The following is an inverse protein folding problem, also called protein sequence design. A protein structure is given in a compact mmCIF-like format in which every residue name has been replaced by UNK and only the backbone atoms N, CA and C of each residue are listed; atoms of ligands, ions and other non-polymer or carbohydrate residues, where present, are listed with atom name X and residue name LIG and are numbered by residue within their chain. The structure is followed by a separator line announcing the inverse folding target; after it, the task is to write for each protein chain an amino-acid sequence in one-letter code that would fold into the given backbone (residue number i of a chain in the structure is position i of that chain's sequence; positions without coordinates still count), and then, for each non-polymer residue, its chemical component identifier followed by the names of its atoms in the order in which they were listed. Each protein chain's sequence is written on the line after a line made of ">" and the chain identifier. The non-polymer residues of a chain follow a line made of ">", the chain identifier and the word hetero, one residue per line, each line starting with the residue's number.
data_IF_333154543217
#
_entry.id   IF_333154543217
#
_cell.length_a   1.000
_cell.length_b   1.000
_cell.length_c   1.000
_cell.angle_alpha   90.00
_cell.angle_beta   90.00
_cell.angle_gamma   90.00
#
_symmetry.space_group_name_H-M   'P 1'
#
loop_
_entity.id
_entity.type
_entity.pdbx_description
1 polymer ?
#
# COMPACT_ATOMS: atom_id res chain seq x y z
N UNK A 1 15.37 -28.13 4.70
CA UNK A 1 16.09 -27.24 3.86
C UNK A 1 15.35 -27.06 1.88
N UNK A 2 15.53 -25.89 1.99
CA UNK A 2 14.62 -25.66 0.24
C UNK A 2 15.58 -24.55 -0.34
N UNK A 3 15.96 -25.10 -1.67
CA UNK A 3 17.02 -24.41 -2.38
C UNK A 3 15.78 -23.84 -3.84
N UNK A 4 15.90 -22.26 -3.39
CA UNK A 4 15.54 -21.42 -4.89
C UNK A 4 16.06 -20.58 -6.00
N UNK A 5 15.46 -20.63 -7.22
CA UNK A 5 16.11 -19.96 -8.15
C UNK A 5 15.06 -18.82 -8.53
N UNK A 6 15.73 -17.80 -9.29
CA UNK A 6 15.08 -17.12 -9.98
C UNK A 6 16.19 -16.56 -10.95
N UNK A 7 16.08 -16.32 -12.41
CA UNK A 7 16.19 -15.57 -13.04
C UNK A 7 16.17 -13.62 -12.81
N UNK A 8 17.04 -13.43 -12.67
CA UNK A 8 16.57 -11.34 -12.79
C UNK A 8 17.20 -11.10 -14.58
N UNK A 9 15.90 -9.55 -14.41
CA UNK A 9 15.79 -8.16 -15.34
C UNK A 9 17.66 -8.61 -16.30
N UNK A 10 18.20 -8.44 -15.52
CA UNK A 10 20.09 -8.56 -15.63
C UNK A 10 20.41 -9.75 -16.49
N UNK A 11 19.45 -10.95 -16.90
CA UNK A 11 20.36 -12.33 -17.15
C UNK A 11 20.98 -12.89 -15.94
N UNK A 12 20.93 -12.59 -14.95
CA UNK A 12 21.92 -13.60 -14.13
C UNK A 12 21.35 -14.10 -13.05
N UNK A 13 21.29 -15.24 -12.89
CA UNK A 13 20.53 -16.14 -12.20
C UNK A 13 20.95 -16.10 -10.35
N UNK A 14 19.69 -15.69 -9.77
CA UNK A 14 19.93 -15.75 -8.24
C UNK A 14 19.00 -17.00 -7.86
N UNK A 15 20.51 -17.48 -6.59
CA UNK A 15 20.30 -18.50 -5.75
C UNK A 15 19.48 -18.12 -4.36
N UNK A 16 18.81 -18.90 -3.54
CA UNK A 16 18.63 -18.95 -2.55
C UNK A 16 18.52 -20.33 -1.86
N UNK A 17 19.10 -20.17 -0.72
CA UNK A 17 19.09 -21.40 -0.26
C UNK A 17 18.13 -21.54 1.60
N UNK A 18 17.30 -21.52 2.10
CA UNK A 18 17.09 -21.71 3.53
C UNK A 18 17.22 -22.84 4.14
N UNK A 19 17.43 -23.11 5.03
CA UNK A 19 17.28 -24.18 6.04
C UNK A 19 17.45 -23.63 7.69
N UNK A 20 16.82 -24.72 8.22
CA UNK A 20 16.77 -24.76 9.86
C UNK A 20 17.32 -25.26 10.39
N UNK A 21 18.29 -25.01 11.62
CA UNK A 21 19.13 -25.72 12.19
C UNK A 21 18.57 -25.68 13.93
N UNK A 22 17.56 -26.84 14.58
CA UNK A 22 17.22 -26.07 15.60
C UNK A 22 16.28 -25.30 15.52
N UNK A 23 16.61 -23.90 16.74
CA UNK A 23 15.92 -22.56 16.19
C UNK A 23 16.42 -21.71 15.46
N UNK A 24 17.18 -21.73 14.74
CA UNK A 24 18.04 -20.98 13.80
C UNK A 24 17.61 -21.28 12.26
N UNK A 25 16.93 -20.03 11.45
CA UNK A 25 17.05 -20.02 10.53
C UNK A 25 18.28 -19.50 10.11
N UNK A 26 18.84 -20.55 9.08
CA UNK A 26 19.97 -19.99 7.81
C UNK A 26 19.76 -20.00 6.62
N UNK A 27 20.40 -18.74 5.58
CA UNK A 27 19.78 -18.01 4.59
C UNK A 27 21.25 -17.99 3.88
N UNK A 28 21.23 -18.83 2.56
CA UNK A 28 22.39 -18.45 2.11
C UNK A 28 22.25 -17.76 0.63
N UNK A 29 22.57 -17.08 -0.06
CA UNK A 29 22.30 -16.53 -1.57
C UNK A 29 23.63 -16.10 -1.68
N UNK A 30 23.72 -16.54 -3.50
CA UNK A 30 24.63 -15.91 -4.35
C UNK A 30 23.70 -15.39 -5.88
N UNK A 31 24.53 -14.60 -6.51
CA UNK A 31 24.16 -14.75 -8.37
C UNK A 31 25.42 -15.75 -9.30
N UNK A 32 24.55 -16.30 -10.28
CA UNK A 32 25.82 -16.38 -11.02
C UNK A 32 24.96 -16.16 -12.57
N UNK A 33 26.40 -16.17 -13.45
CA UNK A 33 25.56 -16.09 -14.84
C UNK A 33 27.23 -16.77 -15.13
N UNK A 34 26.49 -17.24 -16.57
CA UNK A 34 27.07 -18.22 -17.40
C UNK A 34 27.86 -19.34 -16.52
N UNK A 35 27.27 -19.78 -15.95
CA UNK A 35 27.60 -20.86 -14.90
C UNK A 35 28.91 -20.43 -14.23
N UNK A 36 29.14 -19.04 -14.11
CA UNK A 36 29.93 -18.65 -13.22
C UNK A 36 29.67 -17.72 -11.60
N UNK A 37 29.61 -18.17 -10.21
CA UNK A 37 29.15 -18.23 -8.80
C UNK A 37 29.71 -16.77 -8.72
N UNK A 38 29.45 -15.93 -8.67
CA UNK A 38 29.22 -14.58 -7.34
C UNK A 38 29.49 -14.80 -6.34
N UNK A 39 30.02 -14.14 -5.37
CA UNK A 39 30.55 -14.02 -3.86
C UNK A 39 29.10 -14.82 -2.78
N UNK A 40 28.77 -15.78 -2.25
CA UNK A 40 28.13 -16.27 -1.31
C UNK A 40 27.98 -15.42 0.07
N UNK A 41 26.45 -15.11 0.69
CA UNK A 41 26.11 -13.92 1.19
C UNK A 41 25.72 -15.40 2.43
N UNK A 42 25.75 -15.45 3.94
CA UNK A 42 25.10 -15.67 4.58
C UNK A 42 24.68 -15.36 5.77
N UNK A 43 23.58 -15.51 6.32
CA UNK A 43 22.76 -14.63 7.37
C UNK A 43 21.94 -16.22 8.15
N UNK A 44 22.62 -15.76 9.36
CA UNK A 44 21.48 -16.91 10.34
C UNK A 44 20.36 -16.01 11.41
N UNK A 45 19.60 -16.36 11.68
CA UNK A 45 18.87 -15.44 12.68
C UNK A 45 18.68 -16.61 13.13
N UNK A 46 18.04 -16.46 15.14
CA UNK A 46 18.10 -17.33 16.17
C UNK A 46 16.31 -16.96 16.41
N UNK A 47 15.26 -17.86 16.17
CA UNK A 47 13.90 -17.15 16.63
C UNK A 47 13.75 -18.33 17.82
N UNK A 48 12.66 -17.39 18.62
CA UNK A 48 12.57 -17.62 19.97
C UNK A 48 10.59 -17.82 19.57
N UNK A 49 10.42 -18.69 20.55
CA UNK A 49 8.90 -19.57 20.60
C UNK A 49 7.91 -17.91 20.94
N UNK A 50 6.67 -17.84 20.98
CA UNK A 50 5.72 -17.01 20.82
C UNK A 50 4.25 -17.33 21.49
N UNK A 51 3.94 -16.50 21.79
CA UNK A 51 2.66 -16.88 23.08
C UNK A 51 2.60 -17.76 24.04
N UNK A 52 4.14 -17.64 24.70
CA UNK A 52 4.79 -18.51 25.96
C UNK A 52 2.66 -18.25 27.27
N UNK A 53 2.21 -19.56 27.50
CA UNK A 53 1.52 -19.52 28.44
C UNK A 53 -0.26 -19.31 27.99
N UNK A 54 0.14 -19.42 26.59
CA UNK A 54 -1.30 -19.34 25.34
C UNK A 54 -1.37 -20.30 24.92
N UNK A 55 -3.09 -20.36 24.65
CA UNK A 55 -3.46 -22.02 23.86
C UNK A 55 -2.49 -22.12 22.30
N UNK A 56 -1.97 -20.95 21.96
CA UNK A 56 -1.03 -21.26 20.34
C UNK A 56 0.11 -20.87 20.91
N UNK A 57 0.46 -21.05 21.96
CA UNK A 57 2.32 -21.27 22.34
C UNK A 57 2.77 -21.93 21.57
N UNK A 58 3.97 -21.71 20.82
CA UNK A 58 5.16 -22.89 20.37
C UNK A 58 6.39 -22.66 20.92
N UNK A 59 7.07 -23.62 21.04
CA UNK A 59 8.39 -23.21 20.97
C UNK A 59 9.81 -22.56 19.92
N UNK A 60 10.74 -22.65 20.61
CA UNK A 60 11.61 -21.82 19.60
C UNK A 60 12.12 -22.61 18.14
N UNK A 61 11.62 -24.60 18.34
CA UNK A 61 12.32 -24.68 17.15
C UNK A 61 10.73 -24.84 16.48
N UNK A 62 9.23 -24.66 16.78
CA UNK A 62 8.33 -24.86 16.30
C UNK A 62 8.36 -23.48 15.71
N UNK A 63 8.25 -22.83 16.25
CA UNK A 63 8.36 -20.95 15.34
C UNK A 63 9.65 -20.66 14.38
N UNK A 64 10.64 -21.99 14.29
CA UNK A 64 12.01 -21.66 13.83
C UNK A 64 11.10 -22.41 12.34
N UNK A 65 10.45 -23.31 12.24
CA UNK A 65 9.72 -23.79 11.84
C UNK A 65 8.80 -23.22 10.81
N UNK A 66 7.77 -22.57 11.46
CA UNK A 66 6.66 -21.66 10.85
C UNK A 66 7.56 -20.72 10.10
N UNK A 67 8.16 -19.89 10.90
CA UNK A 67 8.98 -19.05 10.24
C UNK A 67 9.54 -18.93 8.78
N UNK A 68 10.61 -20.00 8.96
CA UNK A 68 11.01 -21.06 7.62
C UNK A 68 10.00 -21.08 6.41
N UNK A 69 9.03 -21.98 6.77
CA UNK A 69 7.51 -22.00 5.71
C UNK A 69 7.07 -20.73 5.24
N UNK A 70 6.95 -19.69 5.77
CA UNK A 70 6.88 -18.46 5.74
C UNK A 70 7.64 -17.64 4.93
N UNK A 71 9.10 -17.57 5.22
CA UNK A 71 10.06 -17.24 4.58
C UNK A 71 9.58 -17.68 2.84
N UNK A 72 10.15 -19.18 2.60
CA UNK A 72 9.78 -19.76 1.79
C UNK A 72 9.13 -19.75 0.77
N UNK A 73 7.57 -19.14 1.13
CA UNK A 73 6.66 -19.50 0.77
C UNK A 73 6.93 -17.52 0.02
N UNK A 74 7.08 -16.78 0.74
CA UNK A 74 7.00 -15.51 0.73
C UNK A 74 8.13 -15.24 -0.51
N UNK A 75 9.33 -15.96 -0.56
CA UNK A 75 10.11 -16.24 -1.87
C UNK A 75 9.60 -16.61 -2.95
N UNK A 76 8.47 -17.55 -3.12
CA UNK A 76 8.35 -18.46 -4.19
C UNK A 76 7.03 -17.06 -4.73
N UNK A 77 6.44 -16.29 -3.56
CA UNK A 77 5.60 -15.25 -4.45
C UNK A 77 6.38 -13.90 -4.38
N UNK A 78 7.38 -13.99 -4.29
CA UNK A 78 8.88 -13.09 -5.27
C UNK A 78 9.14 -13.56 -6.36
N UNK A 79 8.28 -14.58 -6.85
CA UNK A 79 8.84 -15.40 -8.33
C UNK A 79 9.83 -16.11 -8.59
N UNK A 80 10.63 -16.60 -7.35
CA UNK A 80 11.41 -17.45 -6.81
C UNK A 80 10.64 -19.36 -7.17
N UNK A 81 11.43 -20.06 -7.74
CA UNK A 81 10.83 -21.83 -7.57
C UNK A 81 12.05 -22.51 -7.57
N UNK A 82 11.29 -23.92 -6.75
CA UNK A 82 12.59 -25.25 -6.37
C UNK A 82 13.52 -25.59 -7.77
N UNK A 83 13.31 -25.59 -8.88
CA UNK A 83 13.81 -25.80 -9.92
C UNK A 83 14.76 -24.89 -11.46
N UNK A 84 15.94 -25.34 -11.33
CA UNK A 84 16.83 -24.43 -12.10
C UNK A 84 16.27 -24.26 -13.01
N UNK A 85 15.55 -25.41 -13.54
CA UNK A 85 15.30 -25.26 -15.25
C UNK A 85 13.93 -24.48 -15.28
N UNK A 86 12.91 -24.43 -14.52
CA UNK A 86 11.81 -23.29 -14.67
C UNK A 86 12.01 -22.06 -14.17
N UNK A 87 13.66 -21.66 -13.44
CA UNK A 87 13.80 -20.70 -13.20
C UNK A 87 14.59 -19.56 -14.50
N UNK A 88 15.14 -20.77 -15.33
CA UNK A 88 15.75 -20.61 -16.69
C UNK A 88 14.87 -20.17 -17.68
N UNK A 89 13.85 -21.12 -18.26
CA UNK A 89 12.77 -20.78 -18.82
C UNK A 89 11.91 -19.34 -18.38
N UNK A 90 11.83 -18.96 -17.12
CA UNK A 90 11.12 -17.71 -17.14
C UNK A 90 9.98 -17.55 -16.78
N UNK A 91 9.21 -17.41 -15.83
CA UNK A 91 7.44 -17.25 -16.16
C UNK A 91 6.78 -16.14 -16.78
N UNK A 92 6.15 -16.66 -18.14
CA UNK A 92 5.40 -16.21 -18.55
C UNK A 92 4.12 -15.88 -17.76
N UNK A 93 3.08 -14.96 -17.85
CA UNK A 93 1.55 -15.00 -17.46
C UNK A 93 1.08 -15.62 -18.71
N UNK A 94 0.69 -16.75 -18.60
CA UNK A 94 -0.42 -17.26 -19.12
C UNK A 94 -1.86 -17.10 -18.53
N UNK A 95 -2.48 -15.62 -19.12
CA UNK A 95 -4.60 -15.19 -19.10
C UNK A 95 -4.88 -16.66 -19.15
N UNK A 96 -5.03 -17.66 -19.79
CA UNK A 96 -5.49 -18.82 -19.74
C UNK A 96 -5.68 -20.21 -18.63
N UNK A 97 -4.86 -19.24 -17.41
CA UNK A 97 -4.19 -19.93 -16.39
C UNK A 97 -4.80 -18.91 -15.12
N UNK A 98 -5.07 -19.84 -13.77
CA UNK A 98 -4.39 -19.20 -12.63
C UNK A 98 -3.61 -18.35 -12.86
N UNK A 99 -3.37 -16.76 -12.50
CA UNK A 99 -2.29 -16.54 -12.36
C UNK A 99 -1.60 -16.94 -11.05
N UNK A 100 -0.18 -16.87 -11.05
CA UNK A 100 0.60 -17.01 -9.67
C UNK A 100 0.82 -16.27 -9.43
N UNK A 101 1.15 -15.77 -8.05
CA UNK A 101 1.21 -14.86 -6.81
C UNK A 101 2.48 -14.44 -7.07
N UNK A 102 3.70 -14.67 -8.02
CA UNK A 102 4.42 -14.18 -8.57
C UNK A 102 3.74 -12.61 -9.93
N UNK A 103 3.12 -12.44 -10.32
CA UNK A 103 2.47 -12.01 -10.98
C UNK A 103 2.14 -10.60 -10.34
N UNK A 104 2.61 -9.53 -10.68
CA UNK A 104 2.18 -8.02 -10.37
C UNK A 104 2.33 -7.26 -10.92
N UNK A 105 0.93 -6.84 -11.45
CA UNK A 105 0.27 -5.59 -11.93
C UNK A 105 1.06 -4.17 -12.12
N UNK A 106 0.94 -3.44 -12.55
CA UNK A 106 1.91 -2.16 -12.26
C UNK A 106 0.72 -1.01 -11.41
N UNK A 107 1.50 -0.08 -10.21
CA UNK A 107 1.41 0.56 -9.93
C UNK A 107 1.20 2.23 -10.46
N UNK A 108 0.01 2.66 -10.25
CA UNK A 108 -0.01 4.34 -10.34
C UNK A 108 1.61 4.97 -9.46
N UNK A 109 2.34 5.99 -10.11
CA UNK A 109 3.13 6.68 -9.80
C UNK A 109 2.62 7.76 -8.74
N UNK A 110 3.70 7.89 -7.37
CA UNK A 110 2.77 8.25 -6.43
C UNK A 110 2.34 8.99 -6.02
N UNK A 111 3.38 10.63 -6.96
CA UNK A 111 2.78 11.26 -7.10
C UNK A 111 3.20 12.12 -8.37
N UNK A 112 2.84 13.56 -9.48
CA UNK A 112 3.14 14.18 -9.95
C UNK A 112 4.83 14.40 -10.08
N UNK A 113 5.74 14.00 -10.95
CA UNK A 113 7.15 15.17 -10.46
C UNK A 113 6.71 16.64 -10.72
N UNK A 114 7.48 17.42 -9.60
CA UNK A 114 7.69 18.92 -9.30
C UNK A 114 7.76 19.43 -11.20
N UNK A 115 8.20 19.18 -12.11
CA UNK A 115 9.07 19.65 -13.40
C UNK A 115 7.44 19.47 -14.09
N UNK A 116 6.48 18.79 -13.87
CA UNK A 116 5.00 18.53 -14.32
C UNK A 116 3.62 19.70 -13.91
N UNK A 117 3.24 20.53 -14.70
CA UNK A 117 2.04 20.97 -14.42
C UNK A 117 0.86 20.01 -14.65
N UNK A 118 -0.17 19.74 -13.32
CA UNK A 118 -1.22 19.28 -13.76
C UNK A 118 -2.00 20.16 -14.65
N UNK A 119 -2.52 21.00 -14.97
CA UNK A 119 -3.14 21.76 -15.44
C UNK A 119 -2.32 22.11 -16.90
N UNK A 120 -1.81 21.39 -17.49
CA UNK A 120 -1.30 22.03 -19.02
C UNK A 120 -2.05 21.60 -20.10
N UNK A 121 -3.13 20.75 -19.50
CA UNK A 121 -4.01 20.41 -20.56
C UNK A 121 -3.51 19.16 -21.57
N UNK A 122 -2.12 18.22 -20.94
CA UNK A 122 -2.04 16.90 -21.26
C UNK A 122 -2.39 15.81 -21.08
N UNK A 123 -3.04 16.33 -19.71
CA UNK A 123 -3.32 15.57 -18.59
C UNK A 123 -4.88 15.12 -18.39
N UNK A 124 -5.33 13.77 -18.60
CA UNK A 124 -6.48 13.55 -18.51
C UNK A 124 -6.80 12.62 -16.99
N UNK A 125 -8.15 13.02 -16.05
CA UNK A 125 -8.10 13.05 -15.19
C UNK A 125 -9.57 12.20 -14.77
N UNK A 126 -9.30 10.82 -14.22
CA UNK A 126 -10.12 10.16 -13.68
C UNK A 126 -10.71 9.95 -11.85
N UNK A 127 -11.57 9.84 -11.58
CA UNK A 127 -11.69 10.40 -9.98
C UNK A 127 -10.95 8.95 -9.27
N UNK A 128 -10.33 9.19 -8.41
CA UNK A 128 -8.95 8.63 -7.66
C UNK A 128 -10.40 7.90 -6.14
N UNK A 129 -11.23 6.99 -6.33
CA UNK A 129 -12.00 5.68 -5.47
C UNK A 129 -10.93 5.62 -4.41
N UNK A 130 -11.18 5.55 -2.72
CA UNK A 130 -10.85 5.04 -1.60
C UNK A 130 -11.16 3.49 -1.39
N UNK A 131 -10.40 2.31 -2.22
CA UNK A 131 -11.57 1.57 -2.24
C UNK A 131 -10.31 0.02 -1.81
N UNK A 132 -10.77 -1.08 -2.28
CA UNK A 132 -9.85 -2.42 -2.40
C UNK A 132 -9.60 -2.36 -4.46
N UNK A 133 -8.51 -2.27 -4.62
CA UNK A 133 -8.04 -3.23 -6.15
C UNK A 133 -8.47 -4.51 -5.97
N UNK A 134 -8.98 -4.78 -7.22
CA UNK A 134 -9.85 -6.11 -7.51
C UNK A 134 -9.20 -6.64 -8.93
N UNK A 135 -8.84 -7.71 -9.38
CA UNK A 135 -8.49 -7.94 -10.54
C UNK A 135 -9.81 -9.04 -10.74
N UNK A 136 -10.28 -9.02 -12.19
CA UNK A 136 -11.02 -10.22 -12.62
C UNK A 136 -10.54 -10.80 -13.56
N UNK A 137 -10.44 -12.04 -13.95
CA UNK A 137 -10.26 -13.10 -14.56
C UNK A 137 -11.22 -14.26 -15.20
N UNK A 138 -10.90 -14.11 -16.23
CA UNK A 138 -11.40 -15.63 -16.37
C UNK A 138 -10.66 -15.81 -17.90
N UNK A 139 -10.02 -17.59 -17.77
CA UNK A 139 -9.12 -18.47 -18.05
C UNK A 139 -9.89 -19.10 -19.33
N UNK A 140 -11.21 -18.90 -19.49
CA UNK A 140 -12.29 -19.74 -20.54
C UNK A 140 -12.54 -21.27 -19.61
N UNK A 141 -12.07 -21.43 -18.47
CA UNK A 141 -12.13 -22.48 -18.14
C UNK A 141 -12.95 -22.17 -16.30
N UNK A 142 -12.40 -20.88 -15.67
CA UNK A 142 -12.91 -20.41 -14.44
C UNK A 142 -12.71 -19.23 -14.49
N UNK A 143 -13.42 -19.09 -13.56
CA UNK A 143 -14.01 -17.09 -13.59
C UNK A 143 -12.99 -16.70 -11.86
N UNK A 144 -11.99 -16.05 -12.25
CA UNK A 144 -11.48 -15.52 -10.92
C UNK A 144 -11.33 -14.38 -10.25
N UNK A 145 -11.10 -13.97 -9.00
CA UNK A 145 -11.12 -12.86 -8.41
C UNK A 145 -9.79 -12.78 -7.63
N UNK A 146 -8.96 -11.67 -7.59
CA UNK A 146 -7.56 -11.53 -7.00
C UNK A 146 -7.93 -10.66 -6.26
N UNK A 147 -6.99 -10.49 -5.10
CA UNK A 147 -6.73 -9.07 -4.44
C UNK A 147 -5.86 -8.80 -5.03
N UNK A 148 -5.54 -7.55 -4.41
CA UNK A 148 -4.48 -6.68 -5.64
C UNK A 148 -2.90 -7.65 -5.15
N UNK A 149 -2.58 -8.11 -4.50
CA UNK A 149 -1.42 -9.40 -4.48
C UNK A 149 -1.79 -10.33 -4.84
N UNK A 150 -2.17 -10.81 -5.85
CA UNK A 150 -2.47 -11.80 -6.85
C UNK A 150 -3.04 -13.16 -5.78
N UNK A 151 -4.11 -13.48 -4.85
CA UNK A 151 -4.19 -14.15 -3.96
C UNK A 151 -5.67 -14.08 -4.64
N UNK A 152 -6.32 -15.20 -5.07
CA UNK A 152 -7.38 -15.82 -5.31
C UNK A 152 -8.22 -15.41 -4.14
N UNK A 153 -9.52 -14.95 -4.46
CA UNK A 153 -10.57 -14.48 -3.25
C UNK A 153 -11.92 -14.16 -3.85
N UNK A 154 -12.28 -15.20 -5.22
CA UNK A 154 -13.46 -15.29 -5.73
C UNK A 154 -14.35 -15.85 -5.05
N UNK A 155 -14.68 -17.00 -4.57
CA UNK A 155 -15.64 -16.94 -3.18
C UNK A 155 -15.56 -16.06 -2.37
N UNK A 156 -14.99 -15.58 -1.57
CA UNK A 156 -15.05 -13.90 -0.87
C UNK A 156 -15.53 -12.85 -1.32
N UNK A 157 -15.56 -12.72 -2.51
CA UNK A 157 -15.85 -11.41 -2.81
C UNK A 157 -17.44 -11.55 -3.96
N UNK A 158 -17.27 -13.03 -3.95
CA UNK A 158 -18.68 -13.52 -5.14
C UNK A 158 -19.87 -12.88 -4.15
N UNK A 159 -19.75 -12.71 -2.79
CA UNK A 159 -21.04 -11.96 -1.87
C UNK A 159 -21.71 -10.70 -2.68
N UNK A 160 -20.74 -9.59 -3.16
CA UNK A 160 -20.66 -8.97 -4.33
C UNK A 160 -21.24 -8.59 -4.83
N UNK A 161 -22.64 -8.37 -5.51
CA UNK A 161 -23.21 -8.58 -7.01
C UNK A 161 -22.66 -8.14 -7.70
N UNK A 162 -22.08 -6.74 -7.45
CA UNK A 162 -21.59 -5.96 -8.70
C UNK A 162 -20.23 -6.71 -9.52
N UNK A 163 -19.70 -7.14 -8.32
CA UNK A 163 -18.18 -8.37 -8.54
C UNK A 163 -18.60 -9.57 -9.26
N UNK A 164 -19.61 -9.90 -9.36
CA UNK A 164 -20.15 -11.18 -9.99
C UNK A 164 -20.47 -11.01 -11.20
N UNK A 165 -21.18 -9.47 -11.40
CA UNK A 165 -21.78 -8.92 -12.99
C UNK A 165 -20.52 -8.57 -13.77
N UNK A 166 -19.41 -7.94 -13.11
CA UNK A 166 -18.66 -8.12 -14.04
C UNK A 166 -17.50 -8.86 -13.97
N UNK A 167 -17.91 -10.28 -13.44
CA UNK A 167 -16.86 -11.22 -13.64
C UNK A 167 -17.55 -11.84 -14.69
N UNK A 168 -18.57 -12.19 -14.31
CA UNK A 168 -19.30 -13.21 -16.29
C UNK A 168 -19.36 -11.94 -17.18
N UNK A 169 -18.95 -10.84 -17.37
CA UNK A 169 -18.97 -10.13 -18.60
C UNK A 169 -17.56 -10.29 -19.22
N UNK A 170 -16.14 -10.50 -18.40
CA UNK A 170 -15.07 -10.74 -18.84
C UNK A 170 -15.02 -11.68 -19.78
N UNK A 171 -14.08 -11.56 -20.74
CA UNK A 171 -14.04 -12.17 -22.36
C UNK A 171 -13.36 -13.64 -21.68
N UNK A 172 -13.52 -14.59 -22.49
CA UNK A 172 -12.41 -15.65 -22.11
C UNK A 172 -10.87 -15.35 -22.30
N UNK A 173 -9.99 -15.81 -22.00
CA UNK A 173 -8.68 -15.19 -21.85
C UNK A 173 -8.44 -13.70 -21.75
N UNK A 174 -9.57 -13.15 -20.77
CA UNK A 174 -9.21 -11.67 -20.38
C UNK A 174 -8.49 -11.57 -18.99
N UNK A 175 -7.77 -10.18 -18.44
CA UNK A 175 -7.54 -9.75 -17.02
C UNK A 175 -8.12 -8.48 -17.25
N UNK A 176 -9.18 -7.92 -16.22
CA UNK A 176 -9.48 -6.85 -16.22
C UNK A 176 -8.82 -6.15 -14.62
N UNK A 177 -8.78 -5.09 -14.39
CA UNK A 177 -8.33 -4.42 -13.07
C UNK A 177 -9.62 -3.24 -12.74
N UNK A 178 -9.80 -2.51 -11.61
CA UNK A 178 -11.04 -2.20 -10.97
C UNK A 178 -10.90 -1.79 -9.29
N UNK A 179 -11.56 -0.92 -8.56
CA UNK A 179 -11.80 -0.74 -7.57
C UNK A 179 -13.07 -1.63 -7.16
N UNK A 180 -12.87 -1.77 -5.70
CA UNK A 180 -14.05 -2.11 -5.24
C UNK A 180 -14.35 -0.97 -3.80
N UNK A 181 -15.40 -0.48 -4.27
CA UNK A 181 -15.52 0.62 -3.24
C UNK A 181 -16.72 0.56 -2.64
N UNK A 182 -16.87 0.96 -1.33
CA UNK A 182 -18.29 0.56 -0.30
C UNK A 182 -18.40 2.31 -0.08
N UNK A 183 -19.83 2.20 -0.24
CA UNK A 183 -20.54 3.72 0.07
C UNK A 183 -21.71 3.59 1.10
N UNK A 184 -21.45 4.35 2.41
CA UNK A 184 -22.38 4.43 3.32
C UNK A 184 -23.90 5.28 2.66
N UNK A 185 -24.86 5.27 3.85
CA UNK A 185 -26.45 5.42 3.21
C UNK A 185 -26.17 7.10 2.81
N UNK A 186 -25.02 7.64 2.90
CA UNK A 186 -24.55 9.27 2.57
C UNK A 186 -24.24 9.47 1.25
N UNK A 187 -23.80 8.15 0.86
CA UNK A 187 -22.58 8.58 -0.41
C UNK A 187 -21.21 8.50 -0.21
N UNK A 188 -21.21 8.29 1.04
CA UNK A 188 -19.15 8.67 1.35
C UNK A 188 -18.99 7.25 1.47
N UNK A 189 -17.48 7.52 1.05
CA UNK A 189 -16.63 5.92 0.48
C UNK A 189 -15.92 5.75 2.28
N UNK A 190 -16.39 4.81 2.52
CA UNK A 190 -15.74 3.91 3.52
C UNK A 190 -14.90 2.42 3.33
N UNK A 191 -13.51 3.03 3.08
CA UNK A 191 -12.65 1.40 2.48
C UNK A 191 -12.81 0.80 4.13
N UNK A 192 -12.94 1.01 5.25
CA UNK A 192 -12.52 0.10 6.22
C UNK A 192 -14.22 -0.85 6.44
N UNK A 193 -15.45 -0.86 5.83
CA UNK A 193 -16.23 -1.63 5.24
C UNK A 193 -15.59 -2.62 4.41
N UNK A 194 -15.56 -2.69 3.64
CA UNK A 194 -14.38 -3.65 2.91
C UNK A 194 -13.61 -4.75 3.55
N UNK A 195 -13.19 -4.44 4.66
CA UNK A 195 -12.00 -5.76 5.06
C UNK A 195 -13.15 -7.19 5.34
N UNK A 196 -14.12 -6.88 6.03
CA UNK A 196 -14.88 -7.94 5.95
C UNK A 196 -15.31 -8.70 4.90
N UNK A 197 -14.96 -8.09 3.55
CA UNK A 197 -15.32 -8.84 2.14
C UNK A 197 -14.08 -9.03 1.20
N UNK A 198 -13.06 -8.37 1.55
CA UNK A 198 -11.62 -8.75 0.93
C UNK A 198 -10.82 -9.45 1.68
N UNK A 199 -10.70 -9.93 3.05
CA UNK A 199 -9.49 -10.06 3.59
C UNK A 199 -9.53 -11.62 2.99
N UNK A 200 -8.44 -12.21 2.57
CA UNK A 200 -7.74 -13.52 2.72
C UNK A 200 -8.38 -14.84 3.97
N UNK A 201 -8.03 -14.10 4.93
CA UNK A 201 -8.12 -14.79 6.40
C UNK A 201 -9.46 -14.67 6.88
N UNK A 202 -10.47 -14.06 5.78
CA UNK A 202 -11.67 -14.43 6.46
C UNK A 202 -12.92 -15.72 6.30
N UNK A 203 -13.75 -15.95 6.25
CA UNK A 203 -14.92 -17.70 5.83
C UNK A 203 -15.88 -16.67 5.11
N UNK A 204 -16.20 -17.37 3.60
CA UNK A 204 -17.44 -16.75 2.85
C UNK A 204 -18.42 -16.67 3.91
N UNK A 205 -18.78 -16.86 5.15
CA UNK A 205 -20.10 -17.27 5.96
C UNK A 205 -19.62 -15.47 6.74
N UNK A 206 -18.85 -15.38 7.13
CA UNK A 206 -18.40 -13.98 7.78
C UNK A 206 -18.97 -12.78 6.67
N UNK A 207 -17.93 -13.02 5.21
CA UNK A 207 -17.87 -12.06 4.06
C UNK A 207 -19.51 -11.72 4.01
N UNK A 208 -20.55 -12.80 3.85
CA UNK A 208 -21.75 -12.88 3.80
C UNK A 208 -22.56 -11.59 4.52
N UNK A 209 -22.34 -12.37 5.85
CA UNK A 209 -22.78 -11.76 7.12
C UNK A 209 -22.39 -10.35 6.93
N UNK A 210 -21.40 -10.00 6.60
CA UNK A 210 -20.52 -8.67 6.94
C UNK A 210 -21.52 -7.77 5.46
N UNK A 211 -21.50 -8.42 4.42
CA UNK A 211 -22.07 -7.91 3.58
C UNK A 211 -23.88 -7.56 3.60
N UNK A 212 -24.59 -8.33 4.13
CA UNK A 212 -25.55 -8.19 4.64
C UNK A 212 -26.26 -6.77 5.29
N UNK A 213 -25.84 -7.52 6.75
CA UNK A 213 -25.47 -6.39 7.71
C UNK A 213 -25.22 -5.06 6.98
N UNK A 214 -24.16 -4.36 6.09
CA UNK A 214 -24.50 -3.28 5.90
C UNK A 214 -25.14 -3.32 4.86
N UNK A 215 -25.25 -3.92 3.99
CA UNK A 215 -26.56 -3.40 2.80
C UNK A 215 -27.79 -3.06 3.79
N UNK A 216 -28.20 -3.72 5.16
CA UNK A 216 -29.43 -2.68 5.73
C UNK A 216 -29.27 -2.15 6.48
N UNK A 217 -27.99 -1.51 6.51
CA UNK A 217 -27.42 -0.52 7.12
C UNK A 217 -27.64 0.80 5.62
N UNK A 218 -27.78 0.28 4.59
CA UNK A 218 -27.73 1.25 3.37
C UNK A 218 -26.81 1.40 2.86
N UNK A 219 -25.68 0.32 3.21
CA UNK A 219 -24.60 0.66 1.96
C UNK A 219 -24.57 -0.04 0.73
N UNK A 220 -24.05 0.57 -0.35
CA UNK A 220 -23.97 0.08 -1.68
C UNK A 220 -21.94 -0.24 -2.01
N UNK A 221 -22.16 -1.46 -2.67
CA UNK A 221 -20.83 -1.88 -2.99
C UNK A 221 -20.58 -1.63 -4.34
N UNK A 222 -20.01 -1.19 -5.27
CA UNK A 222 -19.38 -0.93 -6.38
C UNK A 222 -18.38 -1.33 -6.90
N UNK A 223 -17.93 -1.76 -8.20
CA UNK A 223 -17.18 -2.46 -8.81
C UNK A 223 -16.48 -1.42 -10.08
N UNK A 224 -15.55 -0.31 -9.82
CA UNK A 224 -15.14 0.77 -10.95
C UNK A 224 -13.91 -0.05 -11.74
N UNK A 225 -14.02 -0.09 -12.80
CA UNK A 225 -12.98 -0.85 -13.80
C UNK A 225 -12.04 0.16 -14.69
N UNK A 226 -10.97 0.06 -14.47
CA UNK A 226 -10.21 1.35 -14.52
C UNK A 226 -8.92 1.03 -16.12
N UNK A 227 -9.11 -0.29 -15.58
CA UNK A 227 -8.03 -0.63 -16.71
C UNK A 227 -8.51 -1.80 -17.20
N UNK A 228 -7.11 -2.72 -18.16
CA UNK A 228 -7.05 -4.16 -18.23
C UNK A 228 -5.93 -4.46 -19.31
N UNK A 229 -5.55 -5.84 -18.72
CA UNK A 229 -3.99 -6.24 -18.42
C UNK A 229 -3.75 -6.76 -20.17
N UNK A 230 -4.78 -8.20 -19.69
CA UNK A 230 -5.42 -9.28 -21.26
C UNK A 230 -6.70 -8.74 -21.80
N UNK A 231 -6.72 -9.34 -23.14
CA UNK A 231 -7.90 -8.97 -23.35
C UNK A 231 -7.74 -10.09 -24.88
N UNK A 232 -8.53 -11.02 -24.38
CA UNK A 232 -9.14 -12.14 -25.59
C UNK A 232 -7.84 -13.05 -26.31
N UNK A 233 -6.70 -13.08 -24.78
CA UNK A 233 -5.79 -14.10 -25.22
C UNK A 233 -4.49 -13.04 -25.41
N UNK A 234 -4.58 -11.66 -25.65
CA UNK A 234 -3.67 -11.04 -26.00
C UNK A 234 -3.25 -9.81 -24.90
N UNK A 235 -1.65 -9.85 -24.47
CA UNK A 235 -1.43 -8.62 -23.48
C UNK A 235 -1.35 -7.65 -24.37
N UNK A 236 -1.93 -6.38 -24.16
CA UNK A 236 -2.09 -5.00 -24.00
C UNK A 236 -1.67 -3.92 -23.46
N UNK A 237 -0.89 -4.53 -22.53
CA UNK A 237 -0.49 -4.03 -21.97
C UNK A 237 0.66 -1.94 -22.58
N UNK A 238 0.99 -2.77 -23.21
CA UNK A 238 1.93 -1.71 -24.61
C UNK A 238 0.82 -0.60 -25.45
N UNK A 239 -0.31 -1.19 -25.53
CA UNK A 239 -1.17 0.08 -25.89
C UNK A 239 -1.76 1.09 -25.54
N UNK A 240 -1.69 2.32 -26.27
CA UNK A 240 -2.01 3.35 -25.34
C UNK A 240 -3.14 3.49 -24.28
N UNK A 241 -3.16 4.08 -23.33
CA UNK A 241 -3.95 4.20 -22.34
C UNK A 241 -6.00 4.54 -22.96
N UNK A 242 -5.90 5.16 -24.25
CA UNK A 242 -7.47 5.41 -24.79
C UNK A 242 -7.67 4.19 -25.70
N UNK A 243 -7.15 3.23 -26.26
CA UNK A 243 -7.09 2.45 -26.32
C UNK A 243 -7.34 1.27 -25.71
N UNK A 244 -7.34 1.22 -24.39
CA UNK A 244 -7.73 0.22 -23.03
C UNK A 244 -8.41 0.93 -22.86
N UNK A 245 -8.96 1.96 -22.71
CA UNK A 245 -10.04 2.89 -22.41
C UNK A 245 -11.16 2.45 -22.67
N UNK A 246 -11.23 2.45 -24.33
CA UNK A 246 -12.50 2.34 -25.27
C UNK A 246 -13.22 0.33 -24.68
N UNK A 247 -12.16 -0.43 -24.50
CA UNK A 247 -12.46 -1.35 -24.31
C UNK A 247 -13.04 -1.96 -22.51
N UNK A 248 -12.53 -0.49 -21.96
CA UNK A 248 -13.25 -1.01 -20.57
C UNK A 248 -14.47 -0.55 -20.25
N UNK A 249 -14.71 0.53 -21.22
CA UNK A 249 -15.93 0.75 -21.35
C UNK A 249 -17.33 -0.12 -21.71
N UNK A 250 -16.87 -1.26 -21.51
CA UNK A 250 -17.53 -2.61 -21.73
C UNK A 250 -18.47 -2.58 -20.07
N UNK A 251 -17.72 -2.46 -19.23
CA UNK A 251 -17.76 -2.54 -18.05
C UNK A 251 -18.53 -1.52 -17.23
N UNK A 252 -18.62 -0.02 -17.79
CA UNK A 252 -19.25 0.47 -17.20
C UNK A 252 -18.78 2.26 -17.47
N UNK A 253 -19.67 3.53 -17.01
CA UNK A 253 -19.55 4.50 -17.57
C UNK A 253 -18.32 5.15 -16.54
N UNK A 254 -17.28 5.89 -17.71
CA UNK A 254 -16.40 6.47 -17.07
C UNK A 254 -15.95 7.72 -17.56
N UNK A 255 -15.98 8.61 -15.91
CA UNK A 255 -15.82 10.06 -16.49
C UNK A 255 -14.66 10.30 -16.74
N UNK A 256 -14.22 10.55 -18.01
CA UNK A 256 -12.50 11.15 -18.16
C UNK A 256 -12.47 12.28 -18.61
N UNK A 257 -11.79 13.25 -18.24
CA UNK A 257 -12.16 14.91 -18.89
C UNK A 257 -10.65 15.22 -18.64
N UNK A 258 -9.98 16.45 -19.43
CA UNK A 258 -8.57 17.24 -19.33
C UNK A 258 -8.68 18.10 -18.11
N UNK A 259 -7.82 17.73 -17.10
CA UNK A 259 -7.29 17.85 -15.46
C UNK A 259 -7.64 19.28 -15.66
N UNK A 260 -8.41 20.15 -15.12
CA UNK A 260 -8.61 21.42 -14.70
C UNK A 260 -8.48 21.58 -13.21
N UNK A 261 -7.74 23.06 -12.85
CA UNK A 261 -7.79 23.46 -11.26
C UNK A 261 -9.50 23.63 -10.87
N UNK A 262 -10.61 23.64 -11.41
CA UNK A 262 -11.73 23.64 -11.01
C UNK A 262 -11.99 22.39 -11.15
N UNK A 263 -11.80 21.27 -11.73
CA UNK A 263 -11.89 19.92 -11.24
C UNK A 263 -11.38 19.47 -10.21
N UNK A 264 -9.94 20.07 -9.77
CA UNK A 264 -9.22 19.74 -8.41
C UNK A 264 -10.14 20.50 -7.12
N UNK A 265 -10.44 22.02 -7.79
CA UNK A 265 -11.02 22.41 -5.95
C UNK A 265 -12.09 21.51 -5.79
N UNK A 266 -13.43 21.48 -6.89
CA UNK A 266 -14.96 20.63 -6.46
C UNK A 266 -13.89 19.37 -6.21
N UNK A 267 -13.78 18.42 -6.14
CA UNK A 267 -13.37 17.63 -5.73
C UNK A 267 -12.38 17.09 -4.44
N UNK A 268 -12.13 18.55 -4.27
CA UNK A 268 -11.60 18.36 -2.92
C UNK A 268 -12.40 19.04 -1.79
N UNK A 269 -13.35 20.30 -2.54
CA UNK A 269 -14.61 19.85 -1.63
C UNK A 269 -15.48 19.13 -1.24
N UNK A 270 -15.53 17.96 -2.15
CA UNK A 270 -16.45 17.03 -1.63
C UNK A 270 -15.58 15.98 -1.42
N UNK A 271 -14.57 16.07 -0.64
CA UNK A 271 -13.58 15.37 -0.08
C UNK A 271 -13.12 14.08 -0.99
N UNK A 272 -12.43 13.85 -2.21
CA UNK A 272 -12.31 12.78 -2.62
C UNK A 272 -10.71 12.59 -2.44
N UNK A 273 -10.51 11.21 -2.75
CA UNK A 273 -8.97 11.02 -2.06
C UNK A 273 -8.41 11.70 -3.51
N UNK A 274 -8.61 11.99 -4.45
CA UNK A 274 -8.16 12.59 -5.46
C UNK A 274 -8.25 12.24 -6.58
N UNK A 275 -7.28 12.44 -8.10
CA UNK A 275 -7.53 11.97 -8.94
C UNK A 275 -6.69 11.31 -9.71
N UNK A 276 -6.69 9.97 -10.46
CA UNK A 276 -5.63 9.43 -11.20
C UNK A 276 -5.48 10.17 -12.98
N UNK A 277 -4.35 10.64 -12.74
CA UNK A 277 -4.03 11.20 -14.59
C UNK A 277 -3.34 10.55 -15.10
N UNK A 278 -3.23 10.63 -15.92
CA UNK A 278 -2.95 10.06 -17.37
C UNK A 278 -2.34 10.52 -18.83
N UNK A 279 -1.48 10.10 -19.30
CA UNK A 279 -1.44 10.38 -20.91
C UNK A 279 -2.27 9.49 -21.75
N UNK A 280 -2.63 10.57 -22.83
CA UNK A 280 -3.46 9.60 -23.54
C UNK A 280 -2.93 8.53 -23.77
N UNK A 281 -1.23 8.67 -24.34
CA UNK A 281 -0.50 7.65 -25.06
C UNK A 281 -0.06 6.94 -24.15
N UNK A 282 0.00 6.73 -22.83
CA UNK A 282 0.24 6.37 -21.46
C UNK A 282 0.10 4.59 -21.79
N UNK A 283 1.57 3.81 -21.57
CA UNK A 283 1.09 2.44 -21.58
C UNK A 283 1.43 2.17 -20.16
N UNK A 284 0.99 0.87 -19.83
CA UNK A 284 1.34 -0.25 -18.47
C UNK A 284 2.02 -0.90 -18.57
N UNK A 285 2.26 -1.75 -17.54
CA UNK A 285 3.29 -3.27 -17.48
C UNK A 285 2.70 -3.95 -16.02
N UNK A 286 3.35 -5.39 -15.82
CA UNK A 286 3.12 -6.21 -15.29
C UNK A 286 5.00 -6.68 -15.01
N UNK A 287 5.19 -7.41 -13.96
CA UNK A 287 6.28 -8.14 -13.61
C UNK A 287 5.75 -9.45 -13.10
N UNK A 288 6.82 -10.57 -13.16
CA UNK A 288 6.40 -12.12 -12.36
C UNK A 288 7.49 -12.15 -11.26
N UNK A 289 7.74 -11.35 -11.22
CA UNK A 289 8.80 -11.26 -9.55
C UNK A 289 7.85 -10.85 -8.07
N UNK A 290 6.57 -10.94 -8.09
CA UNK A 290 5.85 -9.93 -6.94
C UNK A 290 5.74 -8.97 -6.50
N UNK A 291 6.69 -8.24 -7.92
CA UNK A 291 7.14 -6.90 -7.44
C UNK A 291 6.51 -5.85 -8.47
N UNK A 292 5.72 -5.02 -8.33
CA UNK A 292 4.78 -3.90 -9.57
C UNK A 292 5.88 -2.80 -9.67
N UNK A 293 5.95 -2.56 -10.97
CA UNK A 293 6.48 -1.30 -11.37
C UNK A 293 5.42 -0.14 -11.12
N UNK A 294 6.06 1.03 -11.49
CA UNK A 294 5.07 2.28 -11.64
C UNK A 294 5.67 2.75 -12.66
N UNK A 295 4.21 3.24 -13.84
CA UNK A 295 3.76 3.45 -14.99
C UNK A 295 2.85 3.51 -15.28
N UNK A 296 2.87 4.67 -16.15
CA UNK A 296 1.34 4.90 -16.82
C UNK A 296 0.33 5.26 -16.05
N UNK A 297 0.55 5.72 -15.34
CA UNK A 297 -0.34 6.44 -14.48
C UNK A 297 -0.13 7.35 -13.45
N UNK A 298 -0.51 8.38 -12.70
CA UNK A 298 0.11 9.27 -11.74
C UNK A 298 -1.19 9.20 -10.61
N UNK A 299 -0.60 9.81 -9.24
CA UNK A 299 -1.45 9.76 -8.14
C UNK A 299 -1.42 11.45 -8.44
N UNK A 300 -2.97 12.08 -8.41
CA UNK A 300 -2.92 13.65 -7.82
C UNK A 300 -3.61 13.46 -6.39
N UNK A 301 -3.17 14.09 -5.37
CA UNK A 301 -3.93 13.89 -4.17
C UNK A 301 -3.80 15.43 -3.55
N UNK A 302 -5.03 15.42 -2.88
CA UNK A 302 -4.85 16.67 -1.95
C UNK A 302 -4.08 16.79 -0.92
N UNK A 303 -2.81 17.37 -0.74
CA UNK A 303 -1.93 17.38 0.24
C UNK A 303 -2.27 18.44 1.00
N UNK A 304 -2.70 18.91 2.01
CA UNK A 304 -2.43 20.18 2.84
C UNK A 304 -1.17 19.78 3.54
N UNK A 305 -0.62 21.14 3.92
CA UNK A 305 0.18 21.67 5.01
C UNK A 305 -0.40 22.58 6.42
N UNK A 306 0.14 21.70 7.10
CA UNK A 306 -0.27 22.86 8.72
C UNK A 306 1.11 22.52 9.31
N UNK A 307 1.31 23.36 10.54
CA UNK A 307 1.97 23.50 11.42
C UNK A 307 1.89 22.81 13.00
N UNK A 308 2.55 22.42 13.43
CA UNK A 308 2.50 21.57 14.76
C UNK A 308 3.69 21.57 15.45
N UNK A 309 3.51 21.50 16.79
CA UNK A 309 4.26 20.93 18.02
C UNK A 309 4.51 19.80 18.33
N UNK A 310 5.98 19.74 18.59
CA UNK A 310 6.24 18.10 18.60
C UNK A 310 6.58 18.08 20.43
N UNK A 311 5.53 17.29 20.97
CA UNK A 311 5.39 17.12 22.53
C UNK A 311 6.38 15.90 22.82
N UNK A 312 6.48 14.86 21.75
CA UNK A 312 7.22 14.10 22.49
C UNK A 312 8.18 12.93 21.31
N UNK A 313 8.65 12.10 21.39
CA UNK A 313 9.49 11.36 20.46
C UNK A 313 9.40 9.71 20.81
N UNK A 314 9.84 9.05 19.95
CA UNK A 314 9.93 7.88 20.05
C UNK A 314 10.68 7.09 19.34
N UNK A 315 11.92 6.22 19.15
CA UNK A 315 12.62 5.73 18.05
C UNK A 315 11.55 4.99 16.94
N UNK A 316 12.10 5.01 15.84
CA UNK A 316 11.73 4.33 14.42
C UNK A 316 12.15 2.79 14.94
N UNK A 317 11.69 2.01 13.69
CA UNK A 317 11.87 0.60 14.02
C UNK A 317 12.49 0.21 12.55
N UNK A 318 13.18 -0.85 11.98
CA UNK A 318 14.26 -1.23 11.54
C UNK A 318 15.26 -0.02 11.44
N UNK A 319 15.68 0.19 10.62
CA UNK A 319 17.04 0.71 10.57
C UNK A 319 17.05 2.04 11.04
N UNK A 320 15.59 2.37 11.80
CA UNK A 320 15.45 3.78 12.07
C UNK A 320 15.10 3.87 14.10
N UNK A 321 15.73 2.49 14.27
CA UNK A 321 15.53 1.93 15.83
C UNK A 321 17.02 2.67 16.45
N UNK A 322 17.68 3.60 15.41
CA UNK A 322 18.59 3.96 16.17
C UNK A 322 18.53 5.67 16.29
N UNK A 323 17.47 6.10 16.06
CA UNK A 323 17.45 7.80 16.08
C UNK A 323 15.77 7.70 16.40
N UNK A 324 15.14 9.38 17.03
CA UNK A 324 14.06 9.33 16.84
C UNK A 324 13.36 9.74 15.17
N UNK A 325 12.75 9.06 15.31
CA UNK A 325 12.21 9.12 14.21
C UNK A 325 10.24 8.80 14.35
N UNK A 326 9.60 8.78 15.30
CA UNK A 326 7.92 8.93 15.34
C UNK A 326 8.24 10.63 16.06
N UNK A 327 7.46 11.09 16.07
CA UNK A 327 7.31 12.85 17.00
C UNK A 327 5.47 12.84 17.21
N UNK A 328 5.20 13.53 18.35
CA UNK A 328 4.01 13.16 19.04
C UNK A 328 3.68 14.76 18.50
N UNK A 329 2.22 15.02 17.92
CA UNK A 329 2.34 16.32 17.45
C UNK A 329 0.85 16.96 17.87
N UNK A 330 1.14 18.34 18.48
CA UNK A 330 0.22 18.98 19.11
C UNK A 330 -0.35 20.35 18.46
N UNK A 331 -1.57 20.93 18.60
CA UNK A 331 -1.81 21.74 17.86
C UNK A 331 -2.68 23.23 19.10
N UNK A 332 -2.49 24.05 19.31
CA UNK A 332 -3.46 25.14 20.09
C UNK A 332 -4.41 25.30 19.27
N UNK A 333 -5.84 25.11 20.16
CA UNK A 333 -7.21 25.50 19.85
C UNK A 333 -7.49 26.64 20.63
N UNK A 334 -8.62 27.24 20.47
CA UNK A 334 -9.46 28.07 21.32
C UNK A 334 -10.94 27.53 21.80
N UNK A 335 -10.31 27.40 23.40
CA UNK A 335 -11.41 26.43 23.94
C UNK A 335 -12.83 27.83 23.46
N UNK A 336 -14.29 27.22 24.14
CA UNK A 336 -15.24 28.04 24.14
C UNK A 336 -14.85 28.79 25.15
N UNK A 337 -13.94 29.24 25.98
CA UNK A 337 -14.04 30.32 27.01
C UNK A 337 -12.81 30.96 26.35
N UNK A 338 -12.26 30.95 25.51
CA UNK A 338 -11.36 31.92 24.29
C UNK A 338 -10.21 31.45 24.76
N UNK A 339 -9.47 30.52 26.04
CA UNK A 339 -8.20 29.98 26.28
C UNK A 339 -7.62 29.10 25.50
N UNK A 340 -6.61 29.25 24.95
CA UNK A 340 -5.53 28.33 24.25
C UNK A 340 -5.39 27.25 25.04
N UNK A 341 -6.13 26.02 24.36
CA UNK A 341 -5.65 24.73 24.89
C UNK A 341 -4.83 23.78 23.87
N UNK A 342 -4.07 23.12 24.42
CA UNK A 342 -3.29 22.23 23.87
C UNK A 342 -3.58 20.79 23.39
N UNK A 343 -3.80 20.73 22.46
CA UNK A 343 -4.47 19.31 21.64
C UNK A 343 -3.75 18.33 20.80
N UNK A 344 -3.87 16.98 21.62
CA UNK A 344 -2.89 16.05 20.71
C UNK A 344 -3.52 15.68 19.26
N UNK A 345 -2.29 15.99 18.64
CA UNK A 345 -2.82 15.38 16.93
C UNK A 345 -2.63 14.23 16.49
N UNK A 346 -1.98 13.40 17.52
CA UNK A 346 -1.57 11.84 17.74
C UNK A 346 0.08 12.11 17.15
N UNK A 347 0.42 10.94 16.28
CA UNK A 347 1.96 10.38 15.62
C UNK A 347 2.48 10.84 14.61
N UNK A 348 3.43 11.50 14.16
CA UNK A 348 3.83 11.38 12.65
C UNK A 348 5.41 10.54 13.08
N UNK A 349 5.50 10.21 11.49
CA UNK A 349 6.60 9.93 11.08
C UNK A 349 7.72 11.08 10.34
N UNK A 350 9.28 11.02 10.81
CA UNK A 350 9.80 11.99 10.32
C UNK A 350 10.30 11.70 8.55
N UNK A 351 9.28 11.01 7.99
CA UNK A 351 9.05 11.04 6.93
C UNK A 351 10.30 11.70 5.77
N UNK A 352 10.00 13.15 5.18
CA UNK A 352 10.25 13.86 4.47
C UNK A 352 11.49 14.74 4.92
N UNK A 353 11.44 15.04 6.52
CA UNK A 353 12.29 15.22 7.32
C UNK A 353 13.65 14.73 7.07
N UNK A 354 13.81 13.46 7.01
CA UNK A 354 15.25 12.44 6.24
C UNK A 354 15.94 12.25 7.06
N UNK A 355 16.95 11.43 7.15
CA UNK A 355 17.72 10.37 8.53
C UNK A 355 18.49 11.54 8.76
N UNK A 356 19.71 12.48 7.92
CA UNK A 356 20.00 13.39 8.46
C UNK A 356 19.86 14.19 9.88
N UNK A 357 18.47 15.15 9.50
CA UNK A 357 17.76 16.05 10.07
C UNK A 357 17.00 15.26 11.71
N UNK A 358 16.55 13.89 11.56
CA UNK A 358 16.05 13.27 12.41
C UNK A 358 17.84 12.96 13.14
N UNK A 359 18.52 12.62 12.74
CA UNK A 359 19.88 12.00 14.03
C UNK A 359 20.05 13.52 14.11
N UNK A 360 20.07 14.57 13.74
CA UNK A 360 20.77 15.86 14.61
C UNK A 360 19.36 16.04 15.78
N UNK A 361 18.36 16.06 15.17
CA UNK A 361 17.36 15.63 16.52
C UNK A 361 17.07 15.10 17.46
N UNK A 362 17.92 13.40 17.07
CA UNK A 362 17.96 13.04 18.22
C UNK A 362 19.51 13.45 19.21
N UNK A 363 20.30 13.58 18.26
CA UNK A 363 21.63 14.19 18.96
C UNK A 363 21.74 15.41 19.95
N UNK A 364 20.02 16.49 19.19
CA UNK A 364 20.57 17.70 20.45
C UNK A 364 19.41 17.02 21.37
N UNK A 365 18.53 16.38 21.45
CA UNK A 365 17.79 15.66 22.46
C UNK A 365 18.33 14.98 23.48
N UNK A 366 19.49 13.98 22.82
CA UNK A 366 20.06 13.29 23.55
C UNK A 366 21.44 14.35 24.50
N UNK A 367 21.32 15.02 24.15
CA UNK A 367 22.63 16.36 24.69
C UNK A 367 21.85 16.89 25.91
N UNK A 368 20.53 16.94 25.72
CA UNK A 368 19.62 17.51 26.92
C UNK A 368 19.10 16.56 27.95
N UNK A 369 19.50 15.32 27.96
CA UNK A 369 19.39 14.08 28.57
C UNK A 369 18.06 12.99 28.16
N UNK A 370 17.18 13.29 26.96
CA UNK A 370 16.48 12.34 26.35
C UNK A 370 17.02 11.09 26.49
N UNK A 371 16.36 9.77 26.45
CA UNK A 371 17.15 8.59 26.42
C UNK A 371 16.69 8.15 25.06
N UNK A 372 16.86 7.32 24.12
CA UNK A 372 16.33 6.91 23.29
C UNK A 372 15.54 5.94 22.98
N UNK A 373 14.27 6.46 23.66
CA UNK A 373 13.46 5.49 24.12
C UNK A 373 11.82 6.42 23.63
N UNK A 374 10.56 5.62 23.83
CA UNK A 374 9.49 6.63 23.40
C UNK A 374 8.84 7.28 24.93
N UNK A 375 9.24 8.80 24.61
CA UNK A 375 9.47 9.57 26.06
C UNK A 375 8.42 10.99 25.87
N UNK A 376 7.97 11.73 26.57
CA UNK A 376 7.41 13.06 26.21
C UNK A 376 8.68 13.98 26.46
N UNK A 377 8.29 15.13 25.50
CA UNK A 377 9.59 16.53 26.23
C UNK A 377 9.00 17.06 27.21
N UNK A 378 9.68 17.98 27.69
CA UNK A 378 9.49 19.35 28.76
C UNK A 378 9.27 20.28 27.76
N UNK A 379 8.43 20.96 27.97
CA UNK A 379 7.95 22.37 26.88
C UNK A 379 8.57 23.16 26.76
N UNK A 380 10.11 23.39 27.70
CA UNK A 380 11.22 24.23 27.17
C UNK A 380 11.92 23.67 25.86
N UNK A 381 11.61 22.01 25.82
CA UNK A 381 12.53 21.36 24.60
C UNK A 381 11.47 21.00 23.43
N UNK A 382 10.07 21.67 23.52
CA UNK A 382 9.58 21.68 22.49
C UNK A 382 9.37 22.43 21.19
N UNK A 383 9.41 21.94 20.13
CA UNK A 383 9.57 22.63 19.06
C UNK A 383 8.34 22.15 17.99
N UNK A 384 8.72 23.32 16.79
CA UNK A 384 7.51 23.29 15.41
C UNK A 384 7.95 22.67 14.69
N UNK A 385 7.31 22.07 13.91
CA UNK A 385 7.24 21.20 12.51
C UNK A 385 6.46 21.69 11.11
N UNK A 386 6.87 21.81 10.52
CA UNK A 386 5.68 21.27 9.57
C UNK A 386 5.28 20.57 8.63
N UNK A 387 4.11 20.19 8.57
CA UNK A 387 3.18 18.40 8.07
C UNK A 387 2.62 18.30 7.05
N UNK A 388 3.02 18.01 5.92
CA UNK A 388 2.06 17.47 5.33
C UNK A 388 1.06 16.58 5.92
N UNK A 389 -0.25 16.31 5.56
CA UNK A 389 -1.08 15.44 5.63
C UNK A 389 -2.10 15.42 4.49
N UNK A 390 -3.10 14.00 4.31
CA UNK A 390 -4.57 14.11 3.43
C UNK A 390 -5.55 14.93 4.01
N UNK A 391 -5.97 14.08 5.18
CA UNK A 391 -6.78 14.89 5.65
C UNK A 391 -7.24 14.98 7.35
N UNK A 392 -7.94 16.21 7.64
CA UNK A 392 -7.98 15.82 9.38
C UNK A 392 -8.97 15.35 9.33
N UNK A 393 -8.75 14.38 10.73
CA UNK A 393 -9.92 13.12 11.16
C UNK A 393 -11.01 14.16 11.97
N UNK A 394 -12.27 13.49 12.54
CA UNK A 394 -12.37 13.85 13.18
C UNK A 394 -12.53 13.24 14.83
N UNK A 395 -12.69 14.19 15.74
CA UNK A 395 -12.07 14.00 16.95
C UNK A 395 -12.25 12.62 17.72
N UNK A 396 -11.74 11.41 17.78
CA UNK A 396 -11.64 10.51 17.94
C UNK A 396 -12.24 10.47 19.84
N UNK A 397 -12.31 9.22 20.21
CA UNK A 397 -12.94 8.72 21.45
C UNK A 397 -12.01 9.57 23.07
N UNK A 398 -10.58 9.75 22.64
CA UNK A 398 -9.53 10.11 23.18
C UNK A 398 -9.52 12.02 23.33
N UNK A 399 -10.52 12.43 22.47
CA UNK A 399 -10.51 13.94 22.42
C UNK A 399 -9.39 14.52 21.21
N UNK A 400 -8.61 13.40 20.62
CA UNK A 400 -7.75 14.37 19.52
C UNK A 400 -8.07 14.13 18.33
N UNK A 401 -7.58 15.25 17.84
CA UNK A 401 -7.90 15.72 16.71
C UNK A 401 -6.74 15.32 15.50
N UNK A 402 -6.83 14.07 15.29
CA UNK A 402 -5.77 13.55 13.99
C UNK A 402 -5.40 13.81 12.57
N UNK A 403 -4.47 13.51 12.33
CA UNK A 403 -4.12 13.75 10.72
C UNK A 403 -4.43 12.30 10.00
N UNK A 404 -4.63 12.31 8.56
CA UNK A 404 -4.21 11.06 7.90
C UNK A 404 -3.19 11.01 7.15
N UNK A 405 -2.64 9.93 7.41
CA UNK A 405 -0.76 9.92 6.57
C UNK A 405 0.13 10.99 7.16
N UNK A 406 0.20 12.02 8.48
CA UNK A 406 0.99 12.92 8.76
C UNK A 406 2.39 12.40 8.13
N UNK A 407 3.15 13.51 7.47
CA UNK A 407 4.72 13.47 7.31
C UNK A 407 5.34 14.83 7.84
N UNK A 408 6.16 14.42 8.30
CA UNK A 408 7.00 15.70 8.72
C UNK A 408 7.52 16.06 7.67
N UNK A 409 7.67 17.39 7.11
CA UNK A 409 8.57 18.00 6.24
C UNK A 409 9.60 18.44 6.50
N UNK A 410 9.52 19.68 7.20
CA UNK A 410 11.19 19.88 8.24
C UNK A 410 10.59 20.57 9.35
N UNK A 411 11.54 21.08 10.08
CA UNK A 411 11.66 21.41 11.54
C UNK A 411 11.28 23.16 11.28
N UNK A 412 10.40 24.44 11.92
CA UNK A 412 10.33 24.98 11.49
C UNK A 412 10.74 26.51 12.89
N UNK A 413 11.84 26.30 12.77
CA UNK A 413 12.54 26.99 13.55
C UNK A 413 12.15 28.88 13.55
N UNK A 414 11.65 28.97 12.71
CA UNK A 414 10.97 30.33 12.35
C UNK A 414 9.58 30.38 12.85
N UNK A 415 9.02 29.56 13.10
CA UNK A 415 7.52 29.79 14.11
C UNK A 415 7.70 29.02 15.55
N UNK A 416 7.06 30.18 15.89
CA UNK A 416 6.63 30.24 17.23
C UNK A 416 5.08 29.04 17.71
N UNK A 417 5.83 28.76 18.77
CA UNK A 417 4.84 27.73 19.05
C UNK A 417 3.39 27.51 18.98
N UNK A 418 2.95 28.72 19.52
CA UNK A 418 1.70 29.69 20.02
C UNK A 418 1.02 29.88 18.72
N UNK A 419 1.73 29.80 17.51
CA UNK A 419 1.02 29.81 16.02
C UNK A 419 0.53 28.69 15.56
N UNK A 420 1.14 27.44 16.09
CA UNK A 420 0.72 25.59 15.73
C UNK A 420 -0.79 25.89 15.93
N UNK A 421 -1.80 26.10 15.29
CA UNK A 421 -3.19 25.86 15.69
C UNK A 421 -3.48 25.01 14.51
N UNK A 422 -5.09 24.80 15.16
CA UNK A 422 -5.93 23.60 14.23
C UNK A 422 -6.24 24.38 13.01
#
# INVERSE_FOLDING_TARGET
>A
MTSLYQLAETGRLKHLVISVEGNMIVTEWWTSKDDVDGKKQITRETILGKNTGRSNETSDAEQAMLEYERKVRKKKEEGYVESLESALSGHAAVVSEVLPSSFAPCKPINKLKPKHDPFDGSWIAERKYNGVCILLQNTGKELVAYSRRIKPITELVSVVPDIVKNLNRVPENSLIIGELVAFDGNGTEDPKALKGVTTETTTVAKAQNKHDTLAEEGYVFDYYVFDIIFWKGRDITELPFTERLELALAFGERKIETFTQEMSDEAHRLNWEGYILRRPDDTITFTMNGKPKRKGAYKYKFIETTDCIVTGVSPGSGKHEVRFAKFKLAQYENSPSGEKVLVDCGWGGGGRLGEKNMDQITEELTSKGYNLEKQELKEKDWFAVELEYQSRQTRNKKGQLCFEFPIITRTREDKPLAECEV
#
